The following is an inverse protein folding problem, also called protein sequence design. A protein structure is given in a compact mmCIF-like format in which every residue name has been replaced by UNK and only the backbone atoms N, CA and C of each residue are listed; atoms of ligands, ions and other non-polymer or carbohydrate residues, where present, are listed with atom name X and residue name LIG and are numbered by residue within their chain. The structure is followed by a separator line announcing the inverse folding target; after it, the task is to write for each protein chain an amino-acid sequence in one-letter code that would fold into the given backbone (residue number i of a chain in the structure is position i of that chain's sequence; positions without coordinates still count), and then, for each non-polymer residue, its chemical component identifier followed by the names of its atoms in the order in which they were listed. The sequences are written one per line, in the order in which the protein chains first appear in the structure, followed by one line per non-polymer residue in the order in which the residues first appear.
data_IF_903801203094
#
_entry.id   IF_903801203094
#
_cell.length_a   1.000
_cell.length_b   1.000
_cell.length_c   1.000
_cell.angle_alpha   90.00
_cell.angle_beta   90.00
_cell.angle_gamma   90.00
#
_symmetry.space_group_name_H-M   'P 1'
#
loop_
_entity.id
_entity.type
_entity.pdbx_description
1 polymer ?
#
# COMPACT_ATOMS: atom_id res chain seq x y z
N UNK A 1 -12.66 17.13 -29.37
CA UNK A 1 -12.28 15.71 -28.63
C UNK A 1 -13.97 15.45 -28.24
N UNK A 2 -14.25 14.27 -29.12
CA UNK A 2 -15.66 13.82 -28.54
C UNK A 2 -15.37 13.14 -27.60
N UNK A 3 -16.77 13.67 -26.73
CA UNK A 3 -16.73 12.91 -25.56
C UNK A 3 -17.64 11.82 -25.93
N UNK A 4 -16.69 10.47 -24.77
CA UNK A 4 -17.87 9.20 -24.58
C UNK A 4 -18.17 8.70 -23.47
N UNK A 5 -19.57 7.90 -23.23
CA UNK A 5 -19.61 7.54 -21.90
C UNK A 5 -19.04 6.39 -21.65
N UNK A 6 -18.64 6.50 -20.73
CA UNK A 6 -18.04 5.25 -19.98
C UNK A 6 -18.78 4.80 -18.49
N UNK A 7 -19.69 3.35 -19.11
CA UNK A 7 -20.47 3.16 -17.37
C UNK A 7 -19.22 1.90 -16.43
N UNK A 8 -19.37 2.51 -15.01
CA UNK A 8 -18.62 1.62 -13.84
C UNK A 8 -19.35 0.99 -13.08
N UNK A 9 -19.44 0.10 -12.97
CA UNK A 9 -20.20 -0.53 -11.53
C UNK A 9 -19.17 -0.48 -10.27
N UNK A 10 -19.83 -0.25 -9.10
CA UNK A 10 -18.64 -0.53 -7.92
C UNK A 10 -19.94 -0.59 -7.09
N UNK A 11 -19.38 -1.11 -5.52
CA UNK A 11 -20.21 -1.16 -4.37
C UNK A 11 -20.45 0.00 -3.84
N UNK A 12 -21.09 0.47 -2.76
CA UNK A 12 -21.00 1.81 -2.40
C UNK A 12 -20.17 2.46 -1.66
N UNK A 13 -19.19 1.25 -1.04
CA UNK A 13 -18.08 2.27 0.16
C UNK A 13 -17.22 2.68 -0.51
N UNK A 14 -16.53 2.19 -1.55
CA UNK A 14 -15.62 1.91 -2.87
C UNK A 14 -15.68 3.46 -3.65
N UNK A 15 -17.18 3.78 -3.81
CA UNK A 15 -17.93 4.70 -4.86
C UNK A 15 -17.63 6.12 -3.33
N UNK A 16 -17.81 5.88 -2.37
CA UNK A 16 -17.73 6.98 -1.17
C UNK A 16 -16.67 7.29 -0.98
N UNK A 17 -15.53 6.14 -0.65
CA UNK A 17 -14.50 6.59 -0.67
C UNK A 17 -13.54 7.22 -1.68
N UNK A 18 -13.75 6.92 -2.82
CA UNK A 18 -13.42 7.78 -3.99
C UNK A 18 -13.59 8.92 -4.29
N UNK A 19 -15.28 9.29 -4.05
CA UNK A 19 -15.59 10.51 -3.68
C UNK A 19 -15.41 11.74 -3.02
N UNK A 20 -14.85 10.96 -2.12
CA UNK A 20 -14.00 11.73 -0.53
C UNK A 20 -12.60 12.64 -1.24
N UNK A 21 -12.30 11.08 -1.41
CA UNK A 21 -10.59 11.19 -1.97
C UNK A 21 -10.98 12.11 -3.52
N UNK A 22 -11.55 12.58 -4.23
CA UNK A 22 -11.74 13.15 -5.50
C UNK A 22 -12.27 14.84 -4.57
N UNK A 23 -13.31 14.76 -3.59
CA UNK A 23 -13.15 16.13 -3.01
C UNK A 23 -12.12 16.86 -1.95
N UNK A 24 -11.22 16.13 -1.36
CA UNK A 24 -10.02 16.11 -1.10
C UNK A 24 -9.18 16.80 -2.07
N UNK A 25 -9.31 16.14 -2.75
CA UNK A 25 -7.89 16.50 -4.03
C UNK A 25 -8.59 18.29 -5.10
N UNK A 26 -10.64 18.58 -4.72
CA UNK A 26 -10.38 19.91 -5.83
C UNK A 26 -11.40 19.69 -6.65
N UNK A 27 -11.41 18.00 -6.79
CA UNK A 27 -11.90 17.47 -8.25
C UNK A 27 -13.07 16.66 -8.16
N UNK A 28 -13.57 16.49 -9.29
CA UNK A 28 -14.88 15.95 -9.30
C UNK A 28 -14.26 14.18 -9.71
N UNK A 29 -14.91 13.30 -9.44
CA UNK A 29 -15.05 11.92 -9.43
C UNK A 29 -14.68 11.49 -10.44
N UNK A 30 -15.47 11.92 -11.78
CA UNK A 30 -15.30 12.20 -13.50
C UNK A 30 -14.09 12.94 -13.57
N UNK A 31 -13.29 13.84 -13.37
CA UNK A 31 -11.62 14.07 -13.47
C UNK A 31 -11.17 13.61 -12.58
N UNK A 32 -11.48 13.20 -11.41
CA UNK A 32 -10.36 12.09 -11.04
C UNK A 32 -9.64 10.72 -12.11
N UNK A 33 -11.04 10.18 -12.42
CA UNK A 33 -11.30 8.89 -13.11
C UNK A 33 -10.33 9.23 -14.28
N UNK A 34 -11.08 10.20 -14.87
CA UNK A 34 -10.20 10.61 -16.56
C UNK A 34 -8.28 10.74 -16.33
N UNK A 35 -8.19 11.39 -15.49
CA UNK A 35 -7.14 11.57 -15.18
C UNK A 35 -6.46 10.29 -15.11
N UNK A 36 -6.57 9.23 -14.41
CA UNK A 36 -6.35 7.19 -14.18
C UNK A 36 -6.47 7.18 -15.84
N UNK A 37 -7.50 7.04 -16.44
CA UNK A 37 -7.73 6.28 -17.44
C UNK A 37 -6.73 7.11 -18.61
N UNK A 38 -6.39 8.47 -18.91
CA UNK A 38 -5.71 9.25 -19.36
C UNK A 38 -4.03 8.49 -18.92
N UNK A 39 -3.72 8.32 -17.90
CA UNK A 39 -2.33 7.91 -17.09
C UNK A 39 -2.01 6.39 -17.78
N UNK A 40 -2.78 5.67 -17.70
CA UNK A 40 -2.76 3.97 -18.52
C UNK A 40 -3.11 4.41 -19.71
N UNK A 41 -3.79 4.76 -20.19
CA UNK A 41 -4.04 4.79 -21.83
C UNK A 41 -2.50 5.27 -22.76
N UNK A 42 -1.96 6.24 -21.72
CA UNK A 42 -0.51 7.22 -21.91
C UNK A 42 0.81 6.13 -22.08
N UNK A 43 0.48 5.54 -20.92
CA UNK A 43 1.58 4.59 -20.35
C UNK A 43 2.21 3.44 -20.16
N UNK A 44 0.39 2.81 -20.69
CA UNK A 44 0.56 1.63 -21.23
C UNK A 44 0.75 0.50 -19.90
N UNK A 45 0.72 0.72 -18.86
CA UNK A 45 0.62 0.61 -17.32
C UNK A 45 -0.61 0.69 -16.31
N UNK A 46 -0.22 0.72 -15.35
CA UNK A 46 -1.57 0.35 -14.25
C UNK A 46 -0.11 1.29 -13.28
N UNK A 47 -0.84 2.24 -12.76
CA UNK A 47 0.27 2.99 -11.98
C UNK A 47 0.38 3.06 -10.41
N UNK A 48 -0.14 2.03 -10.49
CA UNK A 48 0.18 0.85 -9.00
C UNK A 48 0.88 -0.05 -9.30
N UNK A 49 1.35 -1.13 -7.78
CA UNK A 49 2.05 -1.89 -7.89
C UNK A 49 0.26 -2.62 -7.85
N UNK A 50 -0.14 -3.93 -9.10
CA UNK A 50 -0.73 -4.77 -8.68
C UNK A 50 0.13 -6.54 -8.16
N UNK A 51 -0.38 -6.07 -6.84
CA UNK A 51 0.67 -7.61 -6.44
C UNK A 51 -0.87 -8.54 -5.53
N UNK A 52 -0.94 -10.00 -5.84
CA UNK A 52 -1.57 -10.68 -4.77
C UNK A 52 -1.15 -10.73 -3.35
N UNK A 53 -1.25 -9.49 -2.61
CA UNK A 53 -0.66 -9.73 -1.60
C UNK A 53 -1.47 -11.06 -0.50
N UNK A 54 -0.61 -12.17 -0.89
CA UNK A 54 -1.13 -12.84 0.41
C UNK A 54 -1.44 -12.30 1.28
N UNK A 55 -2.28 -12.14 2.31
CA UNK A 55 -2.37 -11.40 3.79
C UNK A 55 -1.39 -12.02 5.13
N UNK A 56 -0.12 -12.21 4.56
CA UNK A 56 0.90 -12.98 5.67
C UNK A 56 2.06 -12.58 5.32
N UNK A 57 2.58 -10.98 4.48
CA UNK A 57 3.67 -10.41 4.92
C UNK A 57 3.49 -9.52 5.66
N UNK A 58 3.07 -10.13 6.77
CA UNK A 58 3.06 -9.42 8.19
C UNK A 58 4.69 -9.47 8.85
N UNK A 59 5.56 -8.70 8.80
CA UNK A 59 6.87 -8.74 8.74
C UNK A 59 7.16 -9.77 9.89
N UNK A 60 7.30 -10.93 9.80
CA UNK A 60 8.35 -11.60 10.34
C UNK A 60 9.81 -11.73 9.72
N UNK A 61 10.37 -10.86 10.64
CA UNK A 61 11.77 -10.61 10.70
C UNK A 61 12.35 -12.21 11.49
N UNK A 62 12.51 -13.27 10.59
CA UNK A 62 13.38 -14.61 11.01
C UNK A 62 14.60 -13.67 11.58
N UNK A 63 14.63 -13.57 13.11
CA UNK A 63 16.00 -12.89 13.56
C UNK A 63 16.45 -14.89 13.55
N UNK A 64 18.33 -14.56 12.53
CA UNK A 64 18.66 -16.23 12.40
C UNK A 64 19.45 -16.07 13.89
N UNK A 65 19.24 -17.41 14.42
CA UNK A 65 19.49 -17.97 15.58
C UNK A 65 21.09 -17.45 16.17
N UNK A 66 21.57 -17.19 15.21
CA UNK A 66 23.48 -16.82 15.62
C UNK A 66 22.88 -15.65 16.52
N UNK A 67 22.19 -14.33 16.02
CA UNK A 67 22.01 -13.11 16.53
C UNK A 67 21.35 -13.34 18.04
N UNK A 68 20.89 -14.41 18.10
CA UNK A 68 19.86 -14.24 19.38
C UNK A 68 20.62 -14.99 20.51
N UNK A 69 21.46 -16.06 19.72
CA UNK A 69 22.76 -16.46 21.14
C UNK A 69 23.54 -14.98 21.16
N UNK A 70 24.04 -14.10 20.14
CA UNK A 70 25.00 -13.15 20.69
C UNK A 70 24.36 -12.09 21.74
N UNK A 71 22.73 -11.77 21.41
CA UNK A 71 22.18 -10.81 22.33
C UNK A 71 22.60 -11.50 23.69
N UNK A 72 21.71 -13.06 23.96
CA UNK A 72 22.02 -13.84 24.98
C UNK A 72 23.14 -13.84 26.29
N UNK A 73 24.18 -13.72 25.16
CA UNK A 73 25.74 -13.96 25.80
C UNK A 73 25.87 -12.32 26.42
N UNK A 74 25.75 -11.16 25.58
CA UNK A 74 25.78 -9.47 26.12
C UNK A 74 24.73 -9.94 27.54
N UNK A 75 23.73 -10.02 27.42
CA UNK A 75 23.00 -10.38 28.80
C UNK A 75 22.82 -10.81 30.02
N UNK A 76 23.69 -11.85 29.86
CA UNK A 76 24.47 -12.80 30.83
C UNK A 76 26.13 -12.06 31.63
N UNK A 77 26.84 -11.65 30.73
CA UNK A 77 27.65 -10.91 31.01
C UNK A 77 27.33 -9.65 31.37
N UNK A 78 26.30 -9.00 31.08
CA UNK A 78 26.10 -7.58 32.30
C UNK A 78 25.58 -8.07 33.75
N UNK A 79 25.29 -9.22 33.90
CA UNK A 79 24.68 -9.06 35.15
C UNK A 79 26.00 -9.58 35.66
N UNK A 80 27.32 -9.65 35.68
CA UNK A 80 28.30 -10.38 36.38
C UNK A 80 29.26 -9.01 36.44
N UNK A 81 29.18 -8.38 36.40
CA UNK A 81 29.92 -6.93 36.64
C UNK A 81 29.87 -5.98 37.44
N UNK A 82 28.48 -6.24 38.46
CA UNK A 82 27.46 -5.39 38.94
C UNK A 82 27.50 -6.11 40.45
N UNK A 83 28.74 -6.79 41.07
CA UNK A 83 28.70 -7.27 42.26
C UNK A 83 29.76 -6.85 43.26
#
# INVERSE_FOLDING_TARGET
MATVSMNFKTDAESKKQFDEVAQKLGLSSSALLNIFVKRVAKEKAIPFRVAVVSEKDDDQVEIPRAVMEEIAAYYVNKKTDGE
#
